data_IF_214479289293
#
_entry.id   IF_214479289293
#
_cell.length_a   1.000
_cell.length_b   1.000
_cell.length_c   1.000
_cell.angle_alpha   90.00
_cell.angle_beta   90.00
_cell.angle_gamma   90.00
#
_symmetry.space_group_name_H-M   'P 1'
#
loop_
_entity.id
_entity.type
_entity.pdbx_description
1 polymer ?
#
# COMPACT_ATOMS: atom_id res chain seq x y z
N UNK A 1 4.76 -2.79 34.91
CA UNK A 1 3.53 -2.70 34.06
C UNK A 1 4.36 -1.16 33.08
N UNK A 2 3.97 -1.50 31.78
CA UNK A 2 4.28 -0.31 31.09
C UNK A 2 5.77 0.01 30.36
N UNK A 3 6.30 -0.17 29.34
CA UNK A 3 5.63 -0.69 27.89
C UNK A 3 6.20 -1.40 26.98
N UNK A 4 4.70 -2.02 26.37
CA UNK A 4 5.22 -3.29 25.56
C UNK A 4 5.38 -2.04 24.18
N UNK A 5 6.86 -2.09 23.89
CA UNK A 5 6.80 -1.45 22.42
C UNK A 5 5.96 -3.02 21.43
N UNK A 6 5.18 -2.36 20.79
CA UNK A 6 5.00 -3.36 19.69
C UNK A 6 5.49 -2.96 18.61
N UNK A 7 7.44 -3.40 18.14
CA UNK A 7 7.85 -3.42 16.92
C UNK A 7 6.86 -3.76 16.23
N UNK A 8 6.57 -2.74 15.10
CA UNK A 8 5.76 -3.16 13.67
C UNK A 8 6.66 -4.20 13.17
N UNK A 9 5.96 -5.32 13.48
CA UNK A 9 6.37 -6.66 12.81
C UNK A 9 6.60 -6.47 11.21
N UNK A 10 7.87 -6.55 10.87
CA UNK A 10 8.20 -6.76 9.39
C UNK A 10 6.77 -7.24 8.86
N UNK A 11 6.17 -6.11 8.31
CA UNK A 11 5.10 -7.04 7.52
C UNK A 11 4.97 -7.37 6.59
N UNK A 12 5.27 -8.36 6.62
CA UNK A 12 4.50 -9.68 5.03
C UNK A 12 3.07 -9.48 4.89
N UNK A 13 2.65 -8.27 4.51
CA UNK A 13 1.72 -7.87 3.95
C UNK A 13 1.82 -7.04 3.13
N UNK A 14 1.26 -7.54 1.66
CA UNK A 14 1.51 -7.06 0.50
C UNK A 14 0.49 -5.48 0.01
N UNK A 15 1.58 -4.98 -0.97
CA UNK A 15 1.43 -3.75 -0.54
C UNK A 15 -0.03 -3.24 -0.76
N UNK A 16 -0.69 -4.15 -1.91
CA UNK A 16 -2.08 -4.18 -2.08
C UNK A 16 -3.08 -4.41 -1.28
N UNK A 17 -2.64 -5.36 -0.05
CA UNK A 17 -3.86 -5.31 0.53
C UNK A 17 -3.60 -3.51 1.48
N UNK A 18 -2.21 -3.66 1.96
CA UNK A 18 -2.12 -1.64 2.09
C UNK A 18 -3.13 -0.94 1.50
N UNK A 19 -2.68 -0.90 1.24
CA UNK A 19 -3.36 0.63 -0.27
C UNK A 19 -5.00 -0.32 -0.50
N UNK A 20 -5.53 -0.83 -0.28
CA UNK A 20 -7.21 -1.47 0.48
C UNK A 20 -7.48 -0.54 1.12
N UNK A 21 -6.54 -1.33 2.30
CA UNK A 21 -7.14 -0.95 3.65
C UNK A 21 -7.03 0.56 4.18
N UNK A 22 -5.89 1.45 3.45
CA UNK A 22 -5.77 3.03 3.87
C UNK A 22 -7.21 3.50 2.71
N UNK A 23 -7.31 3.00 1.70
CA UNK A 23 -8.67 3.90 0.79
C UNK A 23 -10.03 3.40 1.40
N UNK A 24 -10.20 2.25 2.10
CA UNK A 24 -11.54 1.95 2.87
C UNK A 24 -11.46 2.63 4.38
N UNK A 25 -10.39 2.86 4.95
CA UNK A 25 -10.28 3.73 5.81
C UNK A 25 -10.60 5.12 5.69
N UNK A 26 -10.08 5.69 4.66
CA UNK A 26 -10.22 6.88 4.14
C UNK A 26 -11.95 7.50 3.54
N UNK A 27 -12.75 6.52 3.23
CA UNK A 27 -13.58 6.37 2.58
C UNK A 27 -15.20 6.04 3.81
N UNK A 28 -14.45 5.43 4.80
CA UNK A 28 -15.01 4.94 6.10
C UNK A 28 -15.92 3.79 5.23
N UNK A 29 -15.50 2.73 4.41
CA UNK A 29 -15.87 1.65 4.25
C UNK A 29 -15.01 0.24 4.32
N UNK A 30 -16.10 -0.97 4.07
CA UNK A 30 -15.47 -1.93 4.36
C UNK A 30 -14.37 -2.42 2.94
N UNK A 31 -13.68 -2.80 2.90
CA UNK A 31 -12.20 -3.07 1.86
C UNK A 31 -13.17 -3.90 1.03
N UNK A 32 -14.17 -4.51 1.36
CA UNK A 32 -15.20 -5.41 0.25
C UNK A 32 -16.04 -4.82 -0.52
N UNK A 33 -16.41 -3.63 0.30
CA UNK A 33 -17.38 -2.43 -0.54
C UNK A 33 -16.80 -2.10 -1.35
N UNK A 34 -15.42 -1.69 -1.25
CA UNK A 34 -14.37 -0.97 -2.10
C UNK A 34 -14.04 -1.68 -4.11
N UNK A 35 -14.04 -1.33 -4.76
CA UNK A 35 -14.27 -1.91 -6.43
C UNK A 35 -12.61 -2.50 -6.07
N UNK A 36 -12.71 -3.55 -6.87
CA UNK A 36 -11.16 -4.28 -6.61
C UNK A 36 -9.96 -3.62 -7.48
N UNK A 37 -9.46 -3.09 -6.84
CA UNK A 37 -8.02 -2.85 -6.74
C UNK A 37 -6.96 -3.24 -8.82
N UNK A 38 -7.52 -4.39 -8.43
CA UNK A 38 -7.19 -4.97 -10.19
C UNK A 38 -8.09 -4.25 -11.59
N UNK A 39 -8.83 -3.26 -11.19
CA UNK A 39 -9.63 -2.49 -11.99
C UNK A 39 -9.13 -1.79 -12.74
N UNK A 40 -7.94 -1.06 -11.70
CA UNK A 40 -7.22 -0.04 -12.06
C UNK A 40 -5.44 -0.50 -12.04
N UNK A 41 -5.04 -1.25 -11.46
CA UNK A 41 -3.81 -1.37 -11.43
C UNK A 41 -3.68 -3.22 -11.41
N UNK A 42 -2.73 -3.60 -11.77
CA UNK A 42 -2.72 -5.41 -11.29
C UNK A 42 -1.64 -5.47 -10.25
N UNK A 43 -2.63 -6.29 -9.07
CA UNK A 43 -1.58 -6.36 -7.84
C UNK A 43 -1.10 -6.79 -7.70
N UNK A 44 -0.19 -8.17 -8.18
CA UNK A 44 0.79 -8.77 -8.66
C UNK A 44 1.61 -8.09 -9.32
N UNK A 45 1.75 -7.44 -9.84
CA UNK A 45 2.40 -6.92 -10.67
C UNK A 45 2.96 -5.27 -9.68
N UNK A 46 2.07 -4.95 -8.82
CA UNK A 46 2.48 -3.93 -7.60
C UNK A 46 3.28 -5.02 -6.41
N UNK A 47 2.43 -5.68 -6.06
CA UNK A 47 3.33 -6.68 -5.23
C UNK A 47 4.78 -6.86 -5.50
N UNK A 48 4.85 -7.43 -6.88
CA UNK A 48 6.22 -7.61 -7.62
C UNK A 48 7.26 -6.48 -7.64
N UNK A 49 6.71 -5.31 -7.93
CA UNK A 49 7.27 -4.01 -7.75
C UNK A 49 8.16 -3.89 -6.84
N UNK A 50 7.03 -3.96 -5.40
CA UNK A 50 7.58 -3.80 -3.83
C UNK A 50 8.73 -4.81 -3.43
N UNK A 51 8.52 -6.58 -4.02
CA UNK A 51 8.75 -7.82 -3.81
C UNK A 51 10.32 -7.42 -3.80
N UNK A 52 10.80 -7.55 -4.87
CA UNK A 52 12.11 -7.12 -5.44
C UNK A 52 12.99 -6.15 -4.40
N UNK A 53 12.38 -5.23 -3.72
CA UNK A 53 13.14 -4.14 -2.95
C UNK A 53 14.04 -4.46 -1.79
N UNK A 54 13.72 -6.07 -1.21
CA UNK A 54 14.65 -6.53 -0.09
C UNK A 54 15.91 -6.59 -0.50
N UNK A 55 16.94 -5.80 0.41
CA UNK A 55 18.10 -5.75 1.09
C UNK A 55 19.14 -5.25 -0.28
N UNK A 56 19.24 -5.88 -1.62
CA UNK A 56 20.75 -5.59 -2.51
C UNK A 56 21.39 -4.07 -2.63
N UNK A 57 20.35 -3.02 -3.09
CA UNK A 57 20.86 -1.99 -3.77
C UNK A 57 19.90 -0.67 -3.20
N UNK A 58 20.42 0.20 -3.13
CA UNK A 58 19.97 1.31 -3.08
C UNK A 58 19.15 1.66 -4.31
N UNK A 59 17.69 1.45 -4.54
CA UNK A 59 16.89 1.56 -5.47
C UNK A 59 16.51 3.19 -5.65
N UNK A 60 16.42 3.81 -6.88
CA UNK A 60 16.11 4.92 -6.54
C UNK A 60 14.34 5.44 -6.11
N UNK A 61 14.44 6.12 -5.11
CA UNK A 61 12.84 6.42 -4.49
C UNK A 61 11.55 5.95 -5.16
N UNK A 62 11.19 4.62 -5.70
CA UNK A 62 10.07 4.54 -6.44
C UNK A 62 8.88 5.08 -6.06
N UNK A 63 8.01 5.28 -6.69
CA UNK A 63 6.58 5.75 -6.33
C UNK A 63 5.63 5.07 -7.35
N UNK A 64 4.63 4.62 -6.84
CA UNK A 64 3.56 4.65 -8.27
C UNK A 64 2.11 5.31 -7.37
N UNK A 65 1.65 5.96 -9.03
CA UNK A 65 0.70 6.76 -8.19
C UNK A 65 -0.35 6.49 -9.27
N UNK A 66 -2.15 5.85 -8.62
CA UNK A 66 -3.00 5.64 -9.50
C UNK A 66 -4.04 6.45 -9.03
N UNK A 67 -5.04 6.46 -9.88
CA UNK A 67 -6.17 7.05 -9.53
C UNK A 67 -7.43 5.78 -8.90
N UNK A 68 -7.93 6.09 -8.01
CA UNK A 68 -9.05 4.72 -7.28
C UNK A 68 -9.82 5.71 -6.69
N UNK A 69 -11.39 4.88 -7.01
CA UNK A 69 -12.15 5.61 -6.13
C UNK A 69 -12.77 7.20 -6.39
N UNK A 70 -11.76 7.62 -6.96
CA UNK A 70 -11.95 9.24 -7.38
C UNK A 70 -10.99 10.16 -6.71
N UNK A 71 -9.84 8.76 -6.32
CA UNK A 71 -8.45 9.88 -5.34
C UNK A 71 -7.25 9.23 -5.79
N UNK A 72 -6.22 10.03 -6.15
CA UNK A 72 -5.09 9.41 -5.95
C UNK A 72 -4.54 8.54 -5.28
N UNK A 73 -3.96 7.58 -5.55
CA UNK A 73 -2.87 6.69 -4.84
C UNK A 73 -1.41 7.02 -5.06
N UNK A 74 -0.75 6.80 -4.30
CA UNK A 74 0.55 7.36 -4.53
C UNK A 74 0.81 6.28 -3.00
N UNK A 75 1.63 5.01 -3.67
CA UNK A 75 2.79 4.30 -2.78
C UNK A 75 3.77 4.28 -3.14
N UNK A 76 4.64 4.38 -1.91
CA UNK A 76 6.00 4.74 -2.11
C UNK A 76 6.53 3.43 -1.54
N UNK A 77 7.72 3.05 -2.37
CA UNK A 77 8.67 1.94 -1.82
C UNK A 77 9.19 1.64 -0.38
N UNK A 78 9.02 2.42 0.48
CA UNK A 78 8.98 1.95 1.53
C UNK A 78 8.15 1.72 2.64
N UNK A 79 6.92 1.21 1.95
CA UNK A 79 5.87 1.23 2.36
C UNK A 79 4.43 2.26 2.84
N UNK A 80 5.29 3.63 2.38
CA UNK A 80 4.40 4.76 2.64
C UNK A 80 3.00 4.88 1.85
N UNK A 81 2.24 5.35 1.98
CA UNK A 81 0.63 5.03 1.03
C UNK A 81 -0.44 6.78 1.67
N UNK A 82 0.12 7.45 0.82
CA UNK A 82 -1.16 9.01 0.19
C UNK A 82 -1.56 8.92 -0.53
N UNK A 83 -2.73 9.79 0.04
CA UNK A 83 -3.99 9.68 -0.46
C UNK A 83 -4.17 11.23 -1.14
N UNK A 84 -4.93 11.39 -1.98
CA UNK A 84 -5.13 12.94 -2.44
C UNK A 84 -6.50 13.15 -2.93
N UNK A 85 -7.35 13.93 -2.80
CA UNK A 85 -8.90 13.66 -3.22
C UNK A 85 -8.83 14.93 -4.24
#
# INVERSE_FOLDING_TARGET
MSQRNIPLQTSDSPPTVAVIEAVANQEGVDATELPPLSTVIDPDALDNLFTYSTDEFPHPEGRVVFPYCGYTITVHSDGQIVIEA
#
